data_IF_968421965970
#
_entry.id   IF_968421965970
#
_cell.length_a   1.000
_cell.length_b   1.000
_cell.length_c   1.000
_cell.angle_alpha   90.00
_cell.angle_beta   90.00
_cell.angle_gamma   90.00
#
_symmetry.space_group_name_H-M   'P 1'
#
loop_
_entity.id
_entity.type
_entity.pdbx_description
1 polymer ?
#
# COMPACT_ATOMS: atom_id res chain seq x y z
N UNK A 1 32.22 23.88 -11.65
CA UNK A 1 31.34 23.05 -10.48
C UNK A 1 30.27 22.56 -11.55
N UNK A 2 29.84 21.33 -11.44
CA UNK A 2 28.84 20.57 -12.13
C UNK A 2 27.50 20.66 -12.33
N UNK A 3 27.39 22.01 -12.92
CA UNK A 3 25.99 22.77 -13.44
C UNK A 3 25.38 21.99 -14.55
N UNK A 4 24.00 21.94 -14.92
CA UNK A 4 23.65 21.54 -16.12
C UNK A 4 23.58 22.28 -17.32
N UNK A 5 24.53 21.56 -18.32
CA UNK A 5 24.80 23.02 -18.89
C UNK A 5 23.39 23.63 -19.99
N UNK A 6 22.15 22.59 -19.63
CA UNK A 6 21.19 22.68 -21.00
C UNK A 6 19.60 22.38 -20.02
N UNK A 7 18.80 22.76 -20.29
CA UNK A 7 17.28 22.35 -19.08
C UNK A 7 16.49 21.53 -19.99
N UNK A 8 16.33 20.37 -19.22
CA UNK A 8 16.05 19.38 -19.96
C UNK A 8 14.96 19.24 -20.32
N UNK A 9 14.54 18.41 -21.69
CA UNK A 9 13.26 18.84 -22.60
C UNK A 9 12.20 17.98 -21.62
N UNK A 10 10.70 18.36 -21.99
CA UNK A 10 9.31 18.22 -21.49
C UNK A 10 9.50 16.73 -21.60
N UNK A 11 9.97 15.97 -22.60
CA UNK A 11 9.78 14.52 -22.72
C UNK A 11 10.93 13.80 -22.22
N UNK A 12 12.04 14.32 -22.19
CA UNK A 12 13.12 13.13 -21.03
C UNK A 12 12.50 13.71 -19.68
N UNK A 13 11.78 14.91 -19.19
CA UNK A 13 11.53 14.65 -18.28
C UNK A 13 10.20 13.74 -17.23
N UNK A 14 9.27 13.57 -18.34
CA UNK A 14 8.01 13.15 -18.36
C UNK A 14 7.96 11.64 -18.24
N UNK A 15 9.18 11.23 -19.28
CA UNK A 15 9.32 10.08 -19.76
C UNK A 15 10.42 9.21 -18.23
N UNK A 16 11.28 10.27 -17.53
CA UNK A 16 11.97 9.27 -16.06
C UNK A 16 10.53 9.94 -15.09
N UNK A 17 10.03 10.84 -15.08
CA UNK A 17 8.95 10.63 -14.12
C UNK A 17 8.13 9.15 -14.37
N UNK A 18 7.44 8.69 -15.68
CA UNK A 18 6.33 8.26 -15.57
C UNK A 18 6.96 6.55 -15.36
N UNK A 19 8.52 6.18 -15.17
CA UNK A 19 9.01 5.20 -15.33
C UNK A 19 9.14 5.07 -13.72
N UNK A 20 9.63 6.29 -12.74
CA UNK A 20 10.37 5.64 -11.76
C UNK A 20 8.80 5.88 -10.63
N UNK A 21 8.04 6.39 -11.16
CA UNK A 21 6.40 6.95 -10.26
C UNK A 21 5.82 6.09 -10.38
N UNK A 22 5.62 5.05 -10.56
CA UNK A 22 5.03 4.09 -10.90
C UNK A 22 4.69 3.49 -9.24
N UNK A 23 3.43 3.71 -8.75
CA UNK A 23 3.04 2.77 -7.07
C UNK A 23 2.70 1.56 -7.28
N UNK A 24 3.01 0.40 -6.49
CA UNK A 24 1.98 -0.53 -6.22
C UNK A 24 1.23 -0.22 -5.82
N UNK A 25 -0.02 -1.19 -5.70
CA UNK A 25 -1.11 -0.90 -5.00
C UNK A 25 -1.04 -2.14 -3.95
N UNK A 26 -1.22 -2.44 -3.10
CA UNK A 26 -0.89 -3.71 -1.54
C UNK A 26 -2.22 -4.56 -2.17
N UNK A 27 -1.46 -5.87 -2.20
CA UNK A 27 -2.59 -7.40 -2.37
C UNK A 27 -3.61 -7.05 -1.55
N UNK A 28 -4.59 -7.66 -1.54
CA UNK A 28 -5.75 -7.59 -0.58
C UNK A 28 -5.98 -9.28 -1.03
N UNK A 29 -6.88 -9.54 -0.02
CA UNK A 29 -7.28 -10.92 0.43
C UNK A 29 -8.46 -10.89 1.22
N UNK A 30 -9.39 -12.22 1.11
CA UNK A 30 -10.83 -11.81 1.65
C UNK A 30 -10.75 -12.61 2.97
N UNK A 31 -11.13 -12.03 3.87
CA UNK A 31 -10.98 -12.42 5.42
C UNK A 31 -12.04 -13.85 5.73
N UNK A 32 -11.50 -14.45 6.08
CA UNK A 32 -12.55 -15.98 6.00
C UNK A 32 -13.42 -15.93 7.44
N UNK A 33 -13.12 -15.13 8.33
CA UNK A 33 -14.19 -14.33 8.96
C UNK A 33 -15.18 -13.75 8.99
N UNK A 34 -14.87 -12.34 8.64
CA UNK A 34 -15.68 -11.41 8.22
C UNK A 34 -15.91 -11.57 6.38
N UNK A 35 -15.47 -12.06 5.76
CA UNK A 35 -15.21 -11.41 3.98
C UNK A 35 -14.72 -10.31 3.72
N UNK A 36 -13.90 -9.30 4.69
CA UNK A 36 -13.72 -8.31 3.82
C UNK A 36 -12.34 -8.35 3.05
N UNK A 37 -12.07 -7.47 2.89
CA UNK A 37 -10.82 -7.64 2.12
C UNK A 37 -9.36 -6.59 3.17
N UNK A 38 -8.39 -7.27 3.47
CA UNK A 38 -7.56 -7.37 4.23
C UNK A 38 -6.00 -7.50 3.53
N UNK A 39 -5.25 -6.56 4.22
CA UNK A 39 -4.09 -6.76 3.91
C UNK A 39 -3.59 -8.43 4.21
N UNK A 40 -2.57 -9.12 3.15
CA UNK A 40 -2.03 -10.06 3.84
C UNK A 40 -1.16 -10.04 4.92
N UNK A 41 -1.08 -11.58 5.73
CA UNK A 41 -0.53 -11.28 6.92
C UNK A 41 -0.84 -9.95 7.92
N UNK A 42 -2.15 -9.32 7.67
CA UNK A 42 -2.37 -8.43 9.22
C UNK A 42 -3.52 -8.82 9.40
N UNK A 43 -4.12 -8.55 10.92
CA UNK A 43 -5.06 -8.55 11.23
C UNK A 43 -6.38 -8.22 10.66
N UNK A 44 -7.57 -8.07 10.68
CA UNK A 44 -8.79 -7.63 10.44
C UNK A 44 -8.96 -6.42 11.06
N UNK A 45 -9.18 -5.79 11.05
CA UNK A 45 -9.29 -4.21 12.10
C UNK A 45 -11.25 -4.58 11.92
N UNK A 46 -11.77 -5.08 11.43
CA UNK A 46 -13.06 -5.43 11.63
C UNK A 46 -13.60 -5.89 12.90
N UNK A 47 -13.19 -7.24 12.55
CA UNK A 47 -13.34 -8.29 13.18
C UNK A 47 -11.91 -8.68 14.63
N UNK A 48 -11.06 -8.10 14.21
CA UNK A 48 -10.02 -8.36 15.31
C UNK A 48 -9.44 -9.88 15.30
N UNK A 49 -9.66 -10.35 14.29
CA UNK A 49 -9.54 -11.85 13.83
C UNK A 49 -8.39 -11.48 13.16
N UNK A 50 -6.67 -12.90 13.09
CA UNK A 50 -6.48 -13.44 12.09
C UNK A 50 -5.78 -14.72 12.48
N UNK A 51 -6.12 -15.33 11.31
CA UNK A 51 -5.83 -16.87 11.19
C UNK A 51 -6.98 -17.58 12.23
N UNK A 52 -8.06 -17.53 12.41
CA UNK A 52 -8.60 -18.17 13.34
C UNK A 52 -8.77 -17.97 14.92
N UNK A 53 -7.87 -17.00 15.15
CA UNK A 53 -7.54 -16.20 16.27
C UNK A 53 -8.33 -15.11 16.70
N UNK A 54 -8.88 -14.87 17.54
CA UNK A 54 -9.03 -13.18 18.01
C UNK A 54 -7.69 -12.66 18.65
N UNK A 55 -7.27 -11.83 17.70
CA UNK A 55 -6.56 -10.79 18.45
C UNK A 55 -6.48 -9.68 19.36
N UNK A 56 -7.45 -9.13 18.97
CA UNK A 56 -8.06 -7.80 19.22
C UNK A 56 -9.15 -7.95 19.88
N UNK A 57 -9.28 -7.39 21.15
CA UNK A 57 -11.06 -6.92 21.62
C UNK A 57 -11.48 -5.53 20.74
N UNK A 58 -12.64 -5.77 20.09
CA UNK A 58 -12.57 -4.45 19.74
C UNK A 58 -13.24 -3.19 20.20
N UNK A 59 -13.16 -3.56 21.20
CA UNK A 59 -13.63 -2.48 22.06
C UNK A 59 -12.07 -1.66 22.83
N UNK A 60 -11.39 -1.68 22.99
CA UNK A 60 -9.61 -1.30 22.96
C UNK A 60 -9.53 -0.27 21.96
N UNK A 61 -10.08 -0.36 20.82
CA UNK A 61 -9.72 0.78 19.52
C UNK A 61 -10.39 1.86 19.04
N UNK A 62 -11.24 2.33 20.02
CA UNK A 62 -12.01 3.09 19.96
C UNK A 62 -11.13 4.42 20.14
#
# INVERSE_FOLDING_TARGET
MAVPKKKHSKARTRRRRKINGKVAVPTLVASPESGELVRRHRVDLASGFYRGKRVLETDELK
#
